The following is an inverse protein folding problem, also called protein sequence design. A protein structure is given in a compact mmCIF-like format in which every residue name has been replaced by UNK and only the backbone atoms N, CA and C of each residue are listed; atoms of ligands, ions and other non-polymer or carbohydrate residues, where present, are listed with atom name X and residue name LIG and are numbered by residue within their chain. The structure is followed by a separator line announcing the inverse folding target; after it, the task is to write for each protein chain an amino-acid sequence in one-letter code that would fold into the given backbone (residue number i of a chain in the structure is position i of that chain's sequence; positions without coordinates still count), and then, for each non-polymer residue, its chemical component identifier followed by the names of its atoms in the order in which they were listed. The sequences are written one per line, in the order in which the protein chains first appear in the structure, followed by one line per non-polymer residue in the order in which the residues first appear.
data_IF_318390054687
#
_entry.id   IF_318390054687
#
_cell.length_a   1.000
_cell.length_b   1.000
_cell.length_c   1.000
_cell.angle_alpha   90.00
_cell.angle_beta   90.00
_cell.angle_gamma   90.00
#
_symmetry.space_group_name_H-M   'P 1'
#
loop_
_entity.id
_entity.type
_entity.pdbx_description
1 polymer ?
#
# COMPACT_ATOMS: atom_id res chain seq x y z
N UNK A 1 -27.34 0.15 2.31
CA UNK A 1 -25.99 0.30 3.30
C UNK A 1 -25.38 1.42 2.16
N UNK A 2 -24.86 2.58 2.59
CA UNK A 2 -24.17 3.08 1.42
C UNK A 2 -22.58 2.81 3.02
N UNK A 3 -21.27 1.97 1.94
CA UNK A 3 -20.27 1.84 2.90
C UNK A 3 -19.37 3.11 2.91
N UNK A 4 -19.35 3.85 4.37
CA UNK A 4 -18.73 4.90 4.18
C UNK A 4 -17.19 4.90 4.68
N UNK A 5 -16.08 5.58 4.15
CA UNK A 5 -14.79 5.28 4.32
C UNK A 5 -14.21 6.44 4.44
N UNK A 6 -12.91 6.26 5.94
CA UNK A 6 -12.13 7.35 6.53
C UNK A 6 -11.31 7.80 5.22
N UNK A 7 -11.07 9.23 5.04
CA UNK A 7 -10.34 9.99 4.15
C UNK A 7 -9.79 10.92 5.29
N UNK A 8 -8.01 11.24 5.05
CA UNK A 8 -7.83 12.28 5.74
C UNK A 8 -6.37 13.04 4.46
N UNK A 9 -6.97 14.19 5.11
CA UNK A 9 -5.53 15.16 4.43
C UNK A 9 -5.19 16.32 5.07
N UNK A 10 -3.83 16.55 5.77
CA UNK A 10 -3.30 17.28 6.86
C UNK A 10 -3.81 16.76 7.74
N UNK A 11 -4.77 17.94 8.61
CA UNK A 11 -5.24 17.77 9.82
C UNK A 11 -6.69 17.54 9.96
N UNK A 12 -7.42 17.41 8.31
CA UNK A 12 -8.89 17.65 8.43
C UNK A 12 -8.92 15.42 7.96
N UNK A 13 -9.96 15.57 8.76
CA UNK A 13 -10.48 13.82 8.80
C UNK A 13 -11.93 13.87 8.22
N UNK A 14 -12.41 13.04 7.12
CA UNK A 14 -13.78 12.87 6.40
C UNK A 14 -14.27 11.54 6.39
N UNK A 15 -15.73 11.66 6.23
CA UNK A 15 -16.42 10.35 6.20
C UNK A 15 -17.09 10.74 4.22
N UNK A 16 -16.76 10.00 3.67
CA UNK A 16 -17.10 9.63 2.48
C UNK A 16 -17.46 8.31 2.02
N UNK A 17 -18.82 8.27 1.03
CA UNK A 17 -19.30 7.15 0.33
C UNK A 17 -18.25 6.69 -0.47
N UNK A 18 -18.14 5.21 -0.32
CA UNK A 18 -17.18 4.76 -1.81
C UNK A 18 -17.40 5.53 -2.82
N UNK A 19 -18.49 5.41 -3.45
CA UNK A 19 -18.73 6.22 -4.53
C UNK A 19 -17.83 7.56 -5.03
N UNK A 20 -17.83 8.35 -3.66
CA UNK A 20 -16.99 9.33 -4.06
C UNK A 20 -15.75 9.33 -4.26
N UNK A 21 -14.75 8.17 -3.10
CA UNK A 21 -13.61 8.02 -2.95
C UNK A 21 -12.28 8.71 -3.83
N UNK A 22 -12.73 7.74 -5.41
CA UNK A 22 -11.84 8.11 -6.34
C UNK A 22 -11.70 9.63 -6.27
N UNK A 23 -13.03 10.40 -6.34
CA UNK A 23 -12.69 11.62 -6.91
C UNK A 23 -11.65 12.41 -5.54
N UNK A 24 -12.04 12.18 -3.88
CA UNK A 24 -10.66 12.49 -3.00
C UNK A 24 -9.27 12.01 -3.23
N UNK A 25 -9.44 10.90 -3.73
CA UNK A 25 -7.98 10.18 -3.75
C UNK A 25 -7.32 10.89 -5.11
N UNK A 26 -8.10 11.52 -5.88
CA UNK A 26 -7.48 12.64 -7.05
C UNK A 26 -7.32 13.72 -6.16
N UNK A 27 -7.68 14.23 -5.57
CA UNK A 27 -7.61 15.60 -4.68
C UNK A 27 -6.65 15.52 -3.72
N UNK A 28 -5.98 14.49 -3.67
CA UNK A 28 -4.96 14.65 -2.80
C UNK A 28 -4.90 13.78 -1.31
N UNK A 29 -6.31 13.52 -1.06
CA UNK A 29 -6.90 12.89 0.11
C UNK A 29 -6.65 11.32 0.72
N UNK A 30 -5.45 10.89 1.86
CA UNK A 30 -4.98 9.30 1.82
C UNK A 30 -7.00 8.77 1.97
N UNK A 31 -6.59 7.58 1.98
CA UNK A 31 -7.78 6.92 2.63
C UNK A 31 -7.07 6.26 3.95
N UNK A 32 -7.94 6.11 5.25
CA UNK A 32 -7.68 5.62 6.51
C UNK A 32 -8.29 4.61 6.73
N UNK A 33 -7.71 4.05 7.36
CA UNK A 33 -8.58 2.92 8.43
C UNK A 33 -8.87 3.61 10.14
N UNK A 34 -9.69 3.09 10.79
CA UNK A 34 -10.71 3.44 11.73
C UNK A 34 -9.21 3.56 13.06
N UNK A 35 -7.95 2.87 12.74
CA UNK A 35 -7.32 3.37 13.41
C UNK A 35 -5.55 4.40 12.56
N UNK A 36 -6.31 4.85 12.10
CA UNK A 36 -5.69 6.10 11.33
C UNK A 36 -4.38 5.66 10.39
N UNK A 37 -4.24 4.58 10.13
CA UNK A 37 -3.29 3.96 9.13
C UNK A 37 -4.08 4.46 7.78
N UNK A 38 -2.94 4.86 7.03
CA UNK A 38 -2.81 5.10 5.47
C UNK A 38 -3.31 3.66 4.97
N UNK A 39 -4.75 3.19 4.10
CA UNK A 39 -5.34 2.22 3.57
C UNK A 39 -4.44 2.55 1.96
N UNK A 40 -5.12 3.65 1.37
CA UNK A 40 -4.80 4.02 -0.26
C UNK A 40 -4.08 5.33 0.25
N UNK A 41 -3.19 5.25 -0.32
CA UNK A 41 -2.17 7.08 -0.70
C UNK A 41 -2.89 7.66 -1.84
N UNK A 42 -3.12 8.56 -1.50
CA UNK A 42 -3.66 9.68 -2.80
C UNK A 42 -2.78 9.43 -3.84
N UNK A 43 -3.43 9.35 -4.83
CA UNK A 43 -2.72 9.37 -6.22
C UNK A 43 -2.44 11.01 -6.82
N UNK A 44 -2.53 11.89 -6.30
CA UNK A 44 -2.76 13.37 -6.05
C UNK A 44 -3.28 13.91 -7.77
N UNK A 45 -4.07 13.08 -8.41
CA UNK A 45 -4.28 13.26 -10.02
C UNK A 45 -2.89 12.66 -11.09
N UNK A 46 -1.43 12.31 -10.02
CA UNK A 46 -0.35 11.24 -10.91
C UNK A 46 -1.37 9.92 -10.93
N UNK A 47 -1.24 9.72 -12.87
CA UNK A 47 -1.51 8.93 -13.56
C UNK A 47 -0.04 7.40 -13.59
N UNK A 48 -0.09 6.49 -13.09
CA UNK A 48 1.14 5.65 -13.07
C UNK A 48 1.09 4.81 -14.51
N UNK A 49 1.84 4.75 -15.28
CA UNK A 49 2.02 4.04 -16.53
C UNK A 49 1.97 2.21 -16.17
N UNK A 50 0.80 1.72 -16.96
CA UNK A 50 1.25 0.68 -17.27
C UNK A 50 2.55 -0.21 -16.96
N UNK A 51 3.82 0.21 -17.60
CA UNK A 51 5.00 -0.59 -17.85
C UNK A 51 5.47 -0.04 -16.50
N UNK A 52 5.39 1.33 -15.97
CA UNK A 52 5.81 1.30 -14.90
C UNK A 52 5.56 0.38 -13.80
N UNK A 53 4.06 0.19 -13.60
CA UNK A 53 3.71 -0.61 -12.97
C UNK A 53 3.84 -2.16 -12.53
N UNK A 54 4.01 -2.36 -13.61
CA UNK A 54 5.00 -3.72 -14.16
C UNK A 54 6.32 -3.67 -13.77
N UNK A 55 6.75 -2.72 -13.94
CA UNK A 55 8.35 -2.82 -13.22
C UNK A 55 8.40 -3.12 -12.10
N UNK A 56 7.51 -2.32 -11.32
CA UNK A 56 7.35 -2.65 -9.75
C UNK A 56 7.26 -4.17 -9.28
N UNK A 57 6.17 -4.37 -9.86
CA UNK A 57 5.50 -5.90 -9.25
C UNK A 57 6.91 -6.99 -10.08
N UNK A 58 7.50 -6.58 -10.98
CA UNK A 58 8.65 -7.73 -11.27
C UNK A 58 9.74 -7.50 -10.34
N UNK A 59 10.14 -6.04 -9.72
CA UNK A 59 10.64 -6.34 -8.87
C UNK A 59 10.72 -6.29 -7.15
N UNK A 60 9.71 -6.15 -6.59
CA UNK A 60 8.91 -6.65 -5.22
C UNK A 60 8.85 -8.37 -5.56
N UNK A 61 8.49 -8.75 -6.84
CA UNK A 61 8.33 -10.39 -6.75
C UNK A 61 9.69 -10.99 -6.62
N UNK A 62 11.18 -10.26 -7.14
CA UNK A 62 12.56 -10.45 -7.28
C UNK A 62 12.84 -10.45 -5.76
N UNK A 63 12.40 -9.47 -5.41
CA UNK A 63 12.78 -8.76 -3.73
C UNK A 63 12.41 -10.23 -2.50
N UNK A 64 10.82 -10.57 -2.93
CA UNK A 64 10.34 -11.11 -2.22
C UNK A 64 11.33 -12.74 -2.50
N UNK A 65 11.73 -13.30 -3.45
CA UNK A 65 12.22 -14.51 -3.78
C UNK A 65 13.43 -14.42 -2.99
N UNK A 66 14.12 -13.39 -3.18
CA UNK A 66 15.43 -12.88 -2.35
C UNK A 66 14.82 -13.12 -0.87
N UNK A 67 14.30 -12.56 -0.47
CA UNK A 67 13.89 -12.57 1.10
C UNK A 67 13.48 -13.81 1.73
N UNK A 68 13.05 -14.76 0.77
CA UNK A 68 12.78 -16.32 1.31
C UNK A 68 13.80 -16.75 0.91
N UNK A 69 14.82 -16.73 -0.09
CA UNK A 69 15.97 -17.79 -0.17
C UNK A 69 17.01 -17.38 1.69
N UNK A 70 17.28 -16.00 1.71
CA UNK A 70 17.83 -14.95 2.34
C UNK A 70 17.26 -15.82 3.54
N UNK A 71 15.90 -15.97 4.14
CA UNK A 71 15.36 -16.37 5.40
C UNK A 71 15.75 -17.74 5.36
N UNK A 72 15.45 -18.76 4.34
CA UNK A 72 16.20 -20.15 3.98
C UNK A 72 17.34 -20.46 4.39
N UNK A 73 18.48 -19.52 3.99
CA UNK A 73 20.08 -19.36 4.56
C UNK A 73 19.88 -19.51 5.59
N UNK A 74 19.46 -18.37 6.58
CA UNK A 74 19.55 -17.68 7.35
C UNK A 74 19.38 -18.66 8.47
N UNK A 75 17.91 -19.49 8.38
CA UNK A 75 17.46 -20.55 8.80
C UNK A 75 18.35 -21.60 9.22
N UNK A 76 19.03 -22.28 8.17
CA UNK A 76 19.99 -23.50 7.88
C UNK A 76 21.46 -22.90 8.69
N UNK A 77 21.59 -21.70 8.90
CA UNK A 77 22.78 -21.14 9.40
C UNK A 77 22.59 -20.94 10.81
N UNK A 78 21.45 -20.41 11.31
CA UNK A 78 20.55 -20.62 12.51
C UNK A 78 20.71 -21.61 13.54
N UNK A 79 20.52 -22.70 12.63
CA UNK A 79 20.23 -24.11 13.22
C UNK A 79 21.79 -24.85 13.79
N UNK A 80 21.79 -24.66 14.98
CA UNK A 80 22.92 -24.56 15.65
C UNK A 80 23.92 -25.79 15.19
N UNK A 81 25.14 -25.17 14.96
CA UNK A 81 26.30 -26.32 14.51
C UNK A 81 26.54 -26.20 15.82
N UNK A 82 26.37 -27.86 16.08
CA UNK A 82 26.47 -28.83 17.12
C UNK A 82 25.40 -28.73 18.02
#
# INVERSE_FOLDING_TARGET
MSKSVKIKKKNRILHVETSRLASFLNQGYDQIDDEGKVIKLATGGRAISLPEHNKVIEELDKAKQEIMSLKAEVKKLEAPKK
#
